data_IF_179692949548
#
_entry.id   IF_179692949548
#
_cell.length_a   1.000
_cell.length_b   1.000
_cell.length_c   1.000
_cell.angle_alpha   90.00
_cell.angle_beta   90.00
_cell.angle_gamma   90.00
#
_symmetry.space_group_name_H-M   'P 1'
#
loop_
_entity.id
_entity.type
_entity.pdbx_description
1 polymer ?
#
# COMPACT_ATOMS: atom_id res chain seq x y z
N UNK A 1 31.25 -2.21 5.96
CA UNK A 1 30.20 -2.13 5.21
C UNK A 1 29.87 -0.98 3.83
N UNK A 2 28.93 -0.29 4.66
CA UNK A 2 28.20 1.07 4.26
C UNK A 2 29.15 2.52 3.58
N UNK A 3 30.12 2.44 4.63
CA UNK A 3 31.09 3.56 4.36
C UNK A 3 31.95 3.00 3.24
N UNK A 4 32.33 1.94 2.83
CA UNK A 4 33.14 1.13 1.35
C UNK A 4 31.99 1.48 0.62
N UNK A 5 30.62 1.03 0.15
CA UNK A 5 30.09 1.44 -0.20
C UNK A 5 30.08 2.50 -1.23
N UNK A 6 29.85 3.57 -0.20
CA UNK A 6 29.94 4.64 -0.58
C UNK A 6 31.04 5.50 -1.23
N UNK A 7 31.92 4.95 -1.17
CA UNK A 7 33.03 5.14 -1.48
C UNK A 7 33.45 4.69 -2.48
N UNK A 8 33.16 3.50 -3.18
CA UNK A 8 33.44 2.70 -4.02
C UNK A 8 32.42 3.08 -5.17
N UNK A 9 31.19 3.66 -4.38
CA UNK A 9 30.11 4.28 -5.88
C UNK A 9 30.63 5.76 -6.25
N UNK A 10 30.82 6.31 -5.48
CA UNK A 10 31.88 7.65 -5.99
C UNK A 10 32.87 7.31 -6.90
N UNK A 11 33.61 6.58 -6.80
CA UNK A 11 34.87 6.14 -8.17
C UNK A 11 33.95 5.50 -8.75
N UNK A 12 33.05 4.92 -8.92
CA UNK A 12 32.54 4.32 -9.83
C UNK A 12 31.88 4.82 -10.51
N UNK A 13 31.07 6.32 -10.41
CA UNK A 13 30.18 7.58 -10.35
C UNK A 13 31.24 8.23 -11.69
N UNK A 14 32.31 8.44 -10.97
CA UNK A 14 33.63 8.93 -11.94
C UNK A 14 34.39 8.26 -13.44
N UNK A 15 34.44 6.76 -13.47
CA UNK A 15 34.47 5.76 -14.13
C UNK A 15 33.22 5.74 -15.31
N UNK A 16 32.11 5.75 -14.59
CA UNK A 16 31.05 5.66 -15.80
C UNK A 16 30.75 7.06 -16.26
N UNK A 17 30.86 8.01 -15.73
CA UNK A 17 30.84 9.34 -16.82
C UNK A 17 31.45 9.38 -17.58
N UNK A 18 32.86 9.22 -16.93
CA UNK A 18 34.20 9.61 -17.99
C UNK A 18 34.02 8.63 -19.50
N UNK A 19 33.50 7.62 -19.00
CA UNK A 19 33.03 6.18 -20.06
C UNK A 19 32.03 6.46 -20.48
N UNK A 20 31.13 7.31 -20.43
CA UNK A 20 30.00 7.33 -21.39
C UNK A 20 30.16 8.81 -21.91
N UNK A 21 31.08 9.84 -21.61
CA UNK A 21 32.25 10.56 -22.37
C UNK A 21 32.68 10.41 -23.59
N UNK A 22 33.49 8.98 -23.13
CA UNK A 22 34.57 8.86 -24.38
C UNK A 22 33.32 8.05 -25.11
N UNK A 23 32.52 7.54 -25.40
CA UNK A 23 31.51 6.72 -26.29
C UNK A 23 30.21 7.94 -26.74
N UNK A 24 30.06 9.12 -26.26
CA UNK A 24 28.87 9.88 -26.69
C UNK A 24 29.78 11.09 -27.36
N UNK A 25 30.76 11.38 -26.91
CA UNK A 25 31.51 12.61 -27.15
C UNK A 25 30.60 13.90 -26.43
N UNK A 26 29.87 14.05 -25.69
CA UNK A 26 29.18 14.61 -24.95
C UNK A 26 29.16 14.34 -23.45
N UNK A 27 28.88 15.19 -22.34
CA UNK A 27 28.67 14.76 -21.08
C UNK A 27 26.97 15.18 -21.02
N UNK A 28 26.00 15.31 -21.57
CA UNK A 28 24.84 15.40 -21.17
C UNK A 28 24.18 13.84 -20.52
N UNK A 29 24.77 12.92 -20.59
CA UNK A 29 24.12 11.70 -20.35
C UNK A 29 25.16 11.26 -18.70
N UNK A 30 24.67 11.23 -17.96
CA UNK A 30 25.40 11.11 -16.16
C UNK A 30 25.15 10.21 -15.36
N UNK A 31 25.49 9.16 -14.89
CA UNK A 31 25.43 9.01 -13.89
C UNK A 31 25.39 9.63 -12.45
N UNK A 32 24.49 9.73 -11.77
CA UNK A 32 25.16 10.47 -10.43
C UNK A 32 24.56 9.24 -9.15
N UNK A 33 25.15 9.13 -8.03
CA UNK A 33 25.21 8.55 -6.88
C UNK A 33 24.33 9.43 -5.81
N UNK A 34 23.09 8.31 -6.04
CA UNK A 34 22.09 9.14 -5.12
C UNK A 34 22.35 8.65 -4.04
N UNK A 35 22.15 7.32 -3.41
CA UNK A 35 22.27 6.64 -1.89
C UNK A 35 22.56 5.59 -2.06
N UNK A 36 22.93 4.81 -1.06
CA UNK A 36 23.42 3.82 -0.49
C UNK A 36 22.08 2.68 0.63
N UNK A 37 21.03 1.94 0.10
CA UNK A 37 20.56 1.42 1.18
C UNK A 37 21.02 0.03 2.23
N UNK A 38 21.11 0.22 3.14
CA UNK A 38 21.26 -1.27 4.01
C UNK A 38 21.15 -0.81 5.90
N UNK A 39 20.33 -2.34 6.10
CA UNK A 39 20.16 -2.96 5.69
C UNK A 39 18.93 -2.94 4.65
N UNK A 40 18.49 -3.51 3.36
CA UNK A 40 17.55 -3.96 2.49
C UNK A 40 17.04 -4.95 2.24
N UNK A 41 15.88 -5.17 2.24
CA UNK A 41 15.16 -6.09 1.87
C UNK A 41 13.79 -5.87 0.51
N UNK A 42 14.05 -6.54 -0.70
CA UNK A 42 13.63 -6.80 -2.18
C UNK A 42 12.17 -7.65 -2.04
N UNK A 43 11.49 -7.23 -1.80
CA UNK A 43 10.04 -8.49 -1.84
C UNK A 43 10.02 -8.88 -3.37
N UNK A 44 9.74 -7.71 -4.21
CA UNK A 44 9.63 -7.89 -5.48
C UNK A 44 9.57 -6.72 -6.59
N UNK A 45 9.53 -6.94 -7.48
CA UNK A 45 10.55 -5.52 -8.65
C UNK A 45 9.32 -4.17 -7.86
N UNK A 46 9.71 -3.32 -7.96
CA UNK A 46 9.36 -1.72 -7.69
C UNK A 46 8.70 -2.29 -6.39
N UNK A 47 9.04 -3.32 -5.32
CA UNK A 47 8.77 -3.60 -4.09
C UNK A 47 9.40 -3.70 -3.02
N UNK A 48 10.25 -2.88 -2.68
CA UNK A 48 11.33 -2.86 -1.84
C UNK A 48 11.57 -2.10 -0.51
N UNK A 49 12.14 -2.30 0.59
CA UNK A 49 12.32 -1.02 1.56
C UNK A 49 13.71 -1.13 2.23
N UNK A 50 14.42 -0.31 2.70
CA UNK A 50 15.51 0.06 3.42
C UNK A 50 16.11 1.00 4.38
N UNK A 51 17.33 1.06 5.06
CA UNK A 51 17.17 2.47 5.50
C UNK A 51 18.45 2.80 4.81
N UNK A 52 18.25 4.33 4.50
CA UNK A 52 19.63 5.31 3.43
C UNK A 52 20.61 6.05 3.95
N UNK A 53 21.16 5.77 3.28
CA UNK A 53 22.78 6.35 3.58
C UNK A 53 22.98 7.31 2.77
N UNK A 54 23.19 8.47 2.75
CA UNK A 54 23.36 9.19 1.56
C UNK A 54 24.78 9.42 1.44
N UNK A 55 25.50 10.48 1.87
CA UNK A 55 27.00 10.65 2.69
C UNK A 55 27.18 10.29 3.31
N UNK A 56 27.28 9.84 4.43
CA UNK A 56 27.42 9.09 5.15
C UNK A 56 26.57 7.65 5.88
N UNK A 57 27.17 6.87 6.45
CA UNK A 57 26.59 5.65 7.23
C UNK A 57 25.93 6.51 8.25
N UNK A 58 24.54 6.32 8.40
CA UNK A 58 23.90 6.78 9.04
C UNK A 58 22.66 5.83 10.18
N UNK A 59 23.12 5.23 11.31
CA UNK A 59 22.63 4.18 11.99
C UNK A 59 21.85 4.79 13.19
N UNK A 60 22.55 6.08 13.93
CA UNK A 60 22.00 6.65 14.98
C UNK A 60 20.39 7.32 14.88
N UNK A 61 20.36 7.90 13.24
CA UNK A 61 18.43 8.26 13.19
C UNK A 61 18.50 7.63 12.00
N UNK A 62 18.05 6.26 11.72
CA UNK A 62 17.88 5.46 10.45
C UNK A 62 16.99 6.27 9.59
N UNK A 63 17.33 6.56 8.55
CA UNK A 63 15.84 6.94 7.28
C UNK A 63 15.26 5.76 6.46
N UNK A 64 13.70 5.43 6.97
CA UNK A 64 13.02 4.27 6.07
C UNK A 64 12.90 4.88 5.36
N UNK A 65 12.92 4.15 4.05
CA UNK A 65 12.96 4.08 2.67
C UNK A 65 11.94 3.36 2.34
N UNK A 66 10.87 3.66 1.81
CA UNK A 66 9.81 2.69 0.84
C UNK A 66 9.32 2.56 -0.15
N UNK A 67 9.57 1.88 -1.06
CA UNK A 67 9.36 1.76 -2.92
C UNK A 67 8.39 1.04 -2.85
N UNK A 68 7.18 1.07 -3.68
CA UNK A 68 5.92 0.35 -4.14
C UNK A 68 5.02 -0.15 -2.86
N UNK A 69 5.90 -0.59 -1.69
CA UNK A 69 5.02 -1.02 -0.61
C UNK A 69 3.51 -0.80 0.00
N UNK A 70 2.79 -1.02 0.11
CA UNK A 70 1.23 -0.85 0.53
C UNK A 70 0.85 -0.01 1.53
N UNK A 71 1.95 0.26 2.26
CA UNK A 71 2.52 0.91 3.34
C UNK A 71 1.99 3.01 2.88
N UNK A 72 2.59 3.33 1.77
CA UNK A 72 2.59 4.33 1.08
C UNK A 72 1.26 4.93 0.70
N UNK A 73 0.13 3.67 0.63
CA UNK A 73 -0.91 4.55 -0.19
C UNK A 73 -1.96 5.04 1.24
N UNK A 74 -2.65 5.91 0.07
CA UNK A 74 -3.49 7.11 1.40
C UNK A 74 -4.95 5.91 2.35
N UNK A 75 -5.32 4.91 0.98
CA UNK A 75 -6.19 4.37 1.04
C UNK A 75 -6.19 3.00 1.99
N UNK A 76 -5.60 2.62 3.40
CA UNK A 76 -5.32 1.66 4.20
C UNK A 76 -5.70 2.32 5.79
N UNK A 77 -5.84 0.89 6.77
CA UNK A 77 -6.16 1.31 7.93
C UNK A 77 -4.96 2.51 8.66
N UNK A 78 -5.00 2.35 9.58
CA UNK A 78 -4.16 2.85 10.44
C UNK A 78 -3.69 1.62 11.03
N UNK A 79 -4.40 0.61 11.51
CA UNK A 79 -3.59 -0.69 11.92
C UNK A 79 -2.82 -1.11 10.72
N UNK A 80 -3.35 -1.37 9.78
CA UNK A 80 -2.16 -2.07 8.85
C UNK A 80 -0.88 -1.13 8.66
N UNK A 81 -1.31 0.17 8.94
CA UNK A 81 0.52 1.38 9.19
C UNK A 81 1.33 0.57 10.26
N UNK A 82 0.79 0.85 11.53
CA UNK A 82 1.14 0.90 12.45
C UNK A 82 2.14 -0.52 12.18
N UNK A 83 1.06 -1.84 12.02
CA UNK A 83 1.77 -3.29 12.21
C UNK A 83 2.67 -3.43 11.11
N UNK A 84 2.75 -2.86 9.61
CA UNK A 84 3.23 -3.50 8.89
C UNK A 84 4.94 -2.38 8.72
N UNK A 85 4.78 -0.88 9.77
CA UNK A 85 5.86 -0.47 9.97
C UNK A 85 6.98 -1.16 11.15
N UNK A 86 6.03 -1.88 12.00
CA UNK A 86 6.74 -2.66 13.30
C UNK A 86 7.45 -3.86 12.80
N UNK A 87 6.42 -4.50 11.55
CA UNK A 87 7.52 -5.94 10.85
C UNK A 87 8.65 -5.41 9.78
N UNK A 88 8.49 -4.00 9.24
CA UNK A 88 9.42 -3.47 8.06
C UNK A 88 10.92 -2.65 9.60
N UNK A 89 10.66 -2.82 10.30
CA UNK A 89 11.41 -2.27 11.27
C UNK A 89 12.32 -3.49 11.54
N UNK A 90 11.61 -4.20 12.61
CA UNK A 90 12.17 -5.72 12.79
C UNK A 90 12.98 -6.42 11.66
N UNK A 91 12.14 -6.53 10.60
CA UNK A 91 13.23 -6.95 9.55
C UNK A 91 14.33 -6.48 9.14
N UNK A 92 14.21 -5.29 9.20
CA UNK A 92 15.19 -4.83 9.03
C UNK A 92 16.68 -4.83 10.12
N UNK A 93 16.00 -5.51 11.28
CA UNK A 93 17.01 -6.07 12.35
C UNK A 93 17.21 -4.35 13.67
N UNK A 94 15.96 -3.58 13.57
CA UNK A 94 15.90 -2.98 14.04
C UNK A 94 14.51 -2.77 15.50
N UNK A 95 14.84 -2.26 16.42
CA UNK A 95 13.90 -2.27 17.62
C UNK A 95 12.96 -0.99 16.81
N UNK A 96 11.36 -1.49 17.05
CA UNK A 96 10.38 -0.25 16.38
C UNK A 96 10.36 0.85 17.02
N UNK A 97 10.76 0.74 18.46
CA UNK A 97 9.95 1.79 19.26
C UNK A 97 11.95 3.24 19.76
N UNK A 98 12.62 2.34 19.84
CA UNK A 98 14.03 3.35 19.68
C UNK A 98 14.86 3.51 18.32
N UNK A 99 14.30 2.80 17.44
CA UNK A 99 15.33 2.44 16.07
C UNK A 99 16.37 1.71 16.35
N UNK A 100 17.05 1.66 17.42
CA UNK A 100 18.31 0.55 17.85
C UNK A 100 18.42 -0.80 17.08
N UNK A 101 19.10 -0.82 16.74
CA UNK A 101 19.79 -2.42 16.03
C UNK A 101 19.60 -3.53 17.13
N UNK A 102 18.98 -4.40 16.88
CA UNK A 102 18.71 -5.64 17.32
C UNK A 102 20.20 -6.67 17.26
N UNK A 103 20.73 -7.02 18.78
CA UNK A 103 22.07 -7.88 18.86
C UNK A 103 21.69 -9.22 18.57
N UNK A 104 20.43 -9.53 18.28
CA UNK A 104 20.16 -11.30 18.27
C UNK A 104 20.30 -11.78 16.38
N UNK A 105 20.13 -12.71 16.01
CA UNK A 105 20.00 -12.95 14.79
C UNK A 105 18.60 -13.08 14.54
N UNK A 106 18.15 -12.53 13.83
CA UNK A 106 15.93 -12.27 14.07
C UNK A 106 16.11 -13.70 12.98
N UNK A 107 15.45 -14.53 13.27
CA UNK A 107 14.09 -15.30 12.25
C UNK A 107 13.09 -14.57 12.16
N UNK A 108 13.08 -14.35 10.08
CA UNK A 108 11.68 -12.94 9.99
C UNK A 108 10.86 -13.58 10.04
N UNK A 109 10.74 -15.09 9.94
CA UNK A 109 9.61 -15.81 10.61
C UNK A 109 8.74 -15.42 11.79
N UNK A 110 9.81 -15.76 12.75
CA UNK A 110 9.50 -15.67 14.36
C UNK A 110 9.17 -14.37 14.64
N UNK A 111 9.90 -13.54 14.37
CA UNK A 111 9.36 -12.00 14.76
C UNK A 111 8.04 -11.93 13.72
N UNK A 112 8.04 -11.77 12.31
CA UNK A 112 6.54 -11.87 12.30
C UNK A 112 5.59 -12.12 12.83
N UNK A 113 5.86 -13.58 13.18
CA UNK A 113 4.21 -14.22 14.00
C UNK A 113 4.39 -13.35 15.17
N UNK A 114 5.97 -12.88 16.11
CA UNK A 114 5.38 -12.42 17.35
C UNK A 114 4.38 -11.30 17.34
N UNK A 115 4.53 -10.35 16.38
CA UNK A 115 4.16 -9.16 15.97
C UNK A 115 2.79 -9.21 15.70
N UNK A 116 2.45 -10.47 14.91
CA UNK A 116 0.63 -10.85 14.96
C UNK A 116 -0.05 -11.22 15.83
N UNK A 117 0.97 -12.08 16.60
CA UNK A 117 0.20 -12.35 18.17
C UNK A 117 0.09 -11.26 19.07
N UNK A 118 1.05 -10.59 19.03
CA UNK A 118 0.85 -9.33 20.08
C UNK A 118 -0.08 -8.30 19.88
N UNK A 119 -0.22 -8.53 18.03
CA UNK A 119 -1.65 -7.16 18.16
C UNK A 119 -3.13 -8.15 18.12
N UNK A 120 -3.00 -9.44 17.70
CA UNK A 120 -4.37 -10.71 18.12
C UNK A 120 -4.86 -10.53 19.44
N UNK A 121 -4.14 -10.78 20.58
CA UNK A 121 -3.91 -10.83 21.67
C UNK A 121 -4.38 -9.48 22.33
N UNK A 122 -4.38 -8.36 21.86
CA UNK A 122 -4.20 -7.13 22.33
C UNK A 122 -6.26 -7.01 22.60
N UNK A 123 -6.27 -6.60 23.82
CA UNK A 123 -7.52 -6.32 24.39
C UNK A 123 -8.09 -4.98 24.32
N UNK A 124 -7.74 -3.95 24.35
CA UNK A 124 -8.24 -2.48 24.06
C UNK A 124 -7.12 -1.80 23.25
N UNK A 125 -7.77 -2.21 21.68
CA UNK A 125 -7.52 -1.20 20.46
C UNK A 125 -8.66 -0.34 20.46
N UNK A 126 -7.86 0.66 19.75
CA UNK A 126 -8.78 1.81 19.37
C UNK A 126 -10.01 1.55 17.84
N UNK A 127 -10.58 2.09 18.08
CA UNK A 127 -12.08 1.89 17.11
C UNK A 127 -10.75 2.94 15.40
N UNK A 128 -10.69 3.58 15.96
CA UNK A 128 -9.81 4.67 14.87
C UNK A 128 -8.48 4.04 13.39
N UNK A 129 -7.86 2.74 14.55
CA UNK A 129 -6.95 1.82 14.14
C UNK A 129 -7.35 1.50 12.60
N UNK A 130 -9.06 1.45 12.46
CA UNK A 130 -9.27 0.32 11.55
C UNK A 130 -10.65 1.03 10.82
N UNK A 131 -10.42 2.49 10.80
CA UNK A 131 -11.00 3.69 10.26
C UNK A 131 -10.42 3.07 8.49
N UNK A 132 -11.31 2.84 7.67
CA UNK A 132 -10.68 2.51 6.19
C UNK A 132 -11.52 4.12 5.50
N UNK A 133 -11.23 4.45 4.60
CA UNK A 133 -11.59 5.74 3.65
C UNK A 133 -12.19 5.10 2.05
N UNK A 134 -12.75 5.59 1.57
CA UNK A 134 -13.55 5.39 0.32
C UNK A 134 -14.49 6.49 -0.70
N UNK A 135 -13.63 6.60 -1.82
CA UNK A 135 -14.78 7.98 -2.82
C UNK A 135 -15.54 6.98 -3.65
N UNK A 136 -17.22 7.56 -3.12
CA UNK A 136 -18.23 7.10 -3.99
C UNK A 136 -17.75 8.32 -5.22
N UNK A 137 -18.34 8.08 -6.84
CA UNK A 137 -18.58 9.14 -7.64
C UNK A 137 -19.01 7.82 -8.68
N UNK A 138 -20.41 8.79 -8.83
CA UNK A 138 -21.36 7.97 -9.77
C UNK A 138 -21.30 8.99 -11.51
N UNK A 139 -19.97 9.57 -11.39
CA UNK A 139 -19.97 10.21 -12.25
C UNK A 139 -18.47 10.06 -13.19
N UNK A 140 -17.51 9.10 -12.35
CA UNK A 140 -16.67 8.32 -12.40
C UNK A 140 -16.59 7.38 -14.12
N UNK A 141 -16.01 8.18 -15.25
CA UNK A 141 -15.88 7.06 -16.33
C UNK A 141 -14.73 6.74 -16.31
N UNK A 142 -13.70 5.96 -16.41
CA UNK A 142 -12.65 5.32 -16.79
C UNK A 142 -12.25 5.55 -17.91
N UNK A 143 -11.20 6.71 -18.36
CA UNK A 143 -11.12 6.28 -20.02
C UNK A 143 -9.58 5.42 -20.16
N UNK A 144 -9.38 4.86 -21.17
CA UNK A 144 -8.23 4.23 -21.87
C UNK A 144 -7.39 4.97 -21.66
N UNK A 145 -5.99 4.94 -21.82
CA UNK A 145 -4.58 5.51 -22.29
C UNK A 145 -4.58 6.27 -23.45
N UNK A 146 -5.06 4.76 -24.49
CA UNK A 146 -5.18 5.10 -25.65
C UNK A 146 -6.23 6.17 -26.06
N UNK A 147 -8.12 6.29 -25.24
CA UNK A 147 -8.62 7.05 -25.72
C UNK A 147 -7.94 8.28 -25.21
N UNK A 148 -7.70 8.65 -24.12
CA UNK A 148 -6.90 9.85 -23.20
C UNK A 148 -6.01 10.13 -24.27
N UNK A 149 -5.20 9.63 -25.03
CA UNK A 149 -4.07 10.11 -25.82
C UNK A 149 -4.58 10.80 -27.11
N UNK A 150 -5.80 9.87 -27.47
CA UNK A 150 -6.34 10.25 -28.78
C UNK A 150 -7.09 11.97 -28.53
N UNK A 151 -7.73 11.90 -26.95
CA UNK A 151 -7.95 13.35 -26.67
C UNK A 151 -7.14 14.47 -26.19
N UNK A 152 -5.70 13.78 -26.21
CA UNK A 152 -5.05 14.67 -26.08
C UNK A 152 -4.59 15.56 -27.25
N UNK A 153 -4.49 14.67 -28.15
CA UNK A 153 -3.48 15.23 -29.37
C UNK A 153 -5.35 15.09 -30.47
N UNK A 154 -5.70 15.88 -30.47
CA UNK A 154 -7.12 15.64 -31.36
C UNK A 154 -7.17 16.02 -32.92
N UNK A 155 -5.82 17.14 -33.03
CA UNK A 155 -5.49 17.26 -34.55
C UNK A 155 -5.22 15.51 -35.18
N UNK A 156 -4.53 14.75 -34.48
CA UNK A 156 -4.29 13.76 -35.26
C UNK A 156 -5.41 12.90 -35.39
N UNK A 157 -6.49 12.86 -35.02
CA UNK A 157 -7.47 11.98 -34.85
C UNK A 157 -9.12 12.63 -35.54
N UNK A 158 -9.54 11.52 -36.10
CA UNK A 158 -10.83 11.69 -36.70
C UNK A 158 -12.05 11.98 -35.70
N UNK A 159 -12.72 13.49 -36.19
CA UNK A 159 -13.63 14.04 -35.29
C UNK A 159 -14.94 13.40 -34.86
N UNK A 160 -15.51 12.26 -35.46
CA UNK A 160 -16.25 11.21 -35.45
C UNK A 160 -16.09 10.51 -34.25
N UNK A 161 -14.55 9.96 -34.27
CA UNK A 161 -13.96 9.06 -33.02
C UNK A 161 -14.13 9.85 -31.75
N UNK A 162 -13.50 11.01 -31.91
CA UNK A 162 -13.38 12.02 -30.90
C UNK A 162 -14.69 12.30 -30.30
N UNK A 163 -15.68 12.44 -31.21
CA UNK A 163 -17.20 12.59 -30.38
C UNK A 163 -17.75 11.78 -29.65
N UNK A 164 -17.73 10.35 -30.24
CA UNK A 164 -17.82 9.25 -29.82
C UNK A 164 -17.12 8.87 -27.87
N UNK A 165 -15.48 9.57 -28.30
CA UNK A 165 -15.22 8.92 -26.74
C UNK A 165 -16.00 9.93 -26.19
N UNK A 166 -16.27 11.27 -26.36
CA UNK A 166 -16.41 12.51 -25.37
C UNK A 166 -18.53 12.03 -25.20
N UNK A 167 -19.11 11.64 -26.02
CA UNK A 167 -20.37 11.10 -25.23
C UNK A 167 -20.37 9.94 -24.62
N UNK A 168 -19.75 8.86 -25.33
CA UNK A 168 -19.44 7.79 -24.12
C UNK A 168 -18.98 7.86 -22.72
N UNK A 169 -18.54 9.62 -22.24
CA UNK A 169 -18.06 9.68 -21.04
C UNK A 169 -19.94 10.67 -20.82
N UNK A 170 -19.88 11.00 -21.33
CA UNK A 170 -20.89 12.15 -20.88
C UNK A 170 -21.98 11.08 -20.40
N UNK A 171 -22.21 9.83 -21.12
CA UNK A 171 -23.22 9.71 -20.90
C UNK A 171 -23.08 7.69 -19.64
N UNK A 172 -22.28 7.78 -19.11
CA UNK A 172 -21.78 6.41 -18.65
C UNK A 172 -22.54 6.78 -17.77
N UNK A 173 -23.48 6.03 -17.07
CA UNK A 173 -23.86 5.62 -15.70
C UNK A 173 -22.93 4.78 -15.00
N UNK A 174 -22.48 4.91 -14.17
CA UNK A 174 -20.90 4.30 -13.55
C UNK A 174 -21.05 2.97 -13.23
N UNK A 175 -21.36 1.87 -14.27
CA UNK A 175 -20.81 0.68 -13.78
C UNK A 175 -19.33 0.39 -13.56
N UNK A 176 -18.48 1.11 -14.09
CA UNK A 176 -17.21 0.68 -13.57
C UNK A 176 -16.66 1.58 -12.74
N UNK A 177 -16.37 1.30 -11.72
CA UNK A 177 -15.82 1.76 -10.49
C UNK A 177 -15.76 0.43 -9.85
N UNK A 178 -15.17 1.23 -7.98
CA UNK A 178 -15.12 -0.43 -7.47
C UNK A 178 -16.24 -0.78 -6.80
N UNK A 179 -16.51 -2.23 -7.41
CA UNK A 179 -17.99 -2.67 -7.18
C UNK A 179 -18.18 -3.07 -5.87
N UNK A 180 -17.32 -2.62 -4.89
CA UNK A 180 -17.55 -2.85 -3.44
C UNK A 180 -18.07 -1.83 -2.73
N UNK A 181 -17.34 -0.36 -3.35
CA UNK A 181 -18.35 0.86 -2.86
C UNK A 181 -19.26 0.97 -3.49
N UNK A 182 -19.86 0.63 -4.90
CA UNK A 182 -20.88 1.22 -5.77
C UNK A 182 -22.03 0.08 -4.87
N UNK A 183 -21.63 -1.46 -4.53
CA UNK A 183 -22.57 -2.18 -3.89
C UNK A 183 -22.99 -1.15 -2.51
N UNK A 184 -22.29 -0.89 -2.13
CA UNK A 184 -22.26 -0.47 -1.08
C UNK A 184 -23.14 0.90 -0.90
N UNK A 185 -23.00 1.99 -1.55
CA UNK A 185 -23.78 2.83 -2.09
C UNK A 185 -24.99 2.73 -2.20
N UNK A 186 -25.26 1.91 -3.11
CA UNK A 186 -27.05 1.16 -3.68
C UNK A 186 -27.45 0.64 -2.65
N UNK A 187 -26.84 -0.17 -1.84
CA UNK A 187 -27.71 -0.66 -0.42
C UNK A 187 -28.19 0.60 0.65
N UNK A 188 -27.06 1.61 0.56
CA UNK A 188 -27.35 2.96 1.13
C UNK A 188 -28.57 4.16 0.56
N UNK A 189 -28.31 3.90 -0.41
CA UNK A 189 -29.99 4.29 -0.96
C UNK A 189 -30.68 3.76 -0.72
N UNK A 190 -30.90 2.34 -0.86
CA UNK A 190 -32.07 1.54 -0.34
C UNK A 190 -32.49 2.00 1.03
N UNK A 191 -31.48 2.29 1.85
CA UNK A 191 -31.44 2.48 3.08
C UNK A 191 -31.94 3.75 3.71
N UNK A 192 -31.97 4.86 2.37
CA UNK A 192 -33.09 6.22 2.59
C UNK A 192 -31.54 7.06 3.27
N UNK A 193 -30.25 6.37 3.15
CA UNK A 193 -29.05 7.08 3.66
C UNK A 193 -27.42 7.36 2.44
N UNK A 194 -28.37 7.98 1.39
CA UNK A 194 -27.57 8.16 -0.22
C UNK A 194 -26.00 8.63 0.26
N UNK A 195 -25.38 7.88 -0.05
CA UNK A 195 -24.01 8.54 0.16
C UNK A 195 -23.61 9.95 -0.92
N UNK A 196 -22.97 10.54 -0.64
CA UNK A 196 -22.57 12.09 -1.50
C UNK A 196 -21.69 11.38 -2.53
N UNK A 197 -22.08 11.66 -3.93
CA UNK A 197 -20.73 11.84 -5.32
C UNK A 197 -19.82 12.86 -5.19
N UNK A 198 -18.76 11.92 -5.13
CA UNK A 198 -17.31 12.84 -5.47
C UNK A 198 -16.92 12.87 -3.80
N UNK A 199 -17.56 12.81 -2.96
CA UNK A 199 -16.98 12.93 -1.03
C UNK A 199 -15.73 11.85 -0.33
N UNK A 200 -15.46 12.12 0.11
CA UNK A 200 -15.01 10.88 0.56
C UNK A 200 -15.75 10.41 1.73
N UNK A 201 -15.92 9.14 2.25
CA UNK A 201 -16.69 8.56 3.45
C UNK A 201 -15.71 7.54 4.29
N UNK A 202 -15.79 7.46 5.28
CA UNK A 202 -15.26 6.73 6.57
C UNK A 202 -16.20 5.01 6.66
N UNK A 203 -15.37 4.38 7.02
CA UNK A 203 -15.97 3.40 7.60
C UNK A 203 -15.25 2.27 8.00
N UNK A 204 -16.07 0.89 8.53
CA UNK A 204 -15.44 0.11 9.64
C UNK A 204 -16.14 -1.68 9.06
N UNK A 205 -15.34 -2.39 8.79
CA UNK A 205 -15.78 -3.18 8.28
C UNK A 205 -15.99 -4.33 9.74
N UNK A 206 -17.45 -4.78 9.79
CA UNK A 206 -17.94 -5.35 11.18
C UNK A 206 -17.81 -6.30 10.74
N UNK A 207 -18.29 -7.41 11.83
CA UNK A 207 -18.33 -9.12 11.97
C UNK A 207 -19.70 -8.92 12.25
N UNK A 208 -20.66 -8.34 11.67
CA UNK A 208 -22.31 -8.82 12.24
C UNK A 208 -22.60 -9.96 11.68
N UNK A 209 -23.72 -10.82 12.49
CA UNK A 209 -23.67 -12.07 12.94
C UNK A 209 -24.63 -12.64 12.34
N UNK A 210 -24.16 -12.36 10.52
CA UNK A 210 -24.41 -13.95 9.30
C UNK A 210 -23.93 -14.65 9.81
N UNK A 211 -24.16 -15.62 9.55
CA UNK A 211 -23.99 -17.26 9.72
C UNK A 211 -22.94 -18.10 8.73
N UNK A 212 -22.97 -17.25 7.98
CA UNK A 212 -22.34 -17.30 5.93
C UNK A 212 -20.99 -16.81 5.82
N UNK A 213 -20.40 -18.19 5.83
CA UNK A 213 -18.96 -17.74 5.52
C UNK A 213 -18.42 -16.97 4.27
N UNK A 214 -19.50 -16.52 3.32
CA UNK A 214 -19.86 -15.98 2.26
C UNK A 214 -20.54 -14.70 1.77
N UNK A 215 -20.35 -13.92 3.12
CA UNK A 215 -20.58 -12.90 2.92
C UNK A 215 -19.48 -11.98 2.22
N UNK A 216 -20.24 -10.43 1.22
CA UNK A 216 -19.43 -9.87 0.51
C UNK A 216 -18.39 -9.15 1.82
N UNK A 217 -18.01 -8.27 1.22
CA UNK A 217 -16.97 -7.49 2.14
C UNK A 217 -18.00 -6.12 2.19
N UNK A 218 -18.91 -5.33 0.98
CA UNK A 218 -19.30 -4.93 1.27
C UNK A 218 -20.93 -4.93 1.81
N UNK A 219 -20.96 -6.17 2.22
CA UNK A 219 -22.30 -5.78 3.36
C UNK A 219 -21.74 -6.09 4.79
N UNK A 220 -20.42 -6.73 5.10
CA UNK A 220 -19.66 -5.91 6.26
C UNK A 220 -19.53 -4.46 6.61
N UNK A 221 -19.86 -3.80 5.53
CA UNK A 221 -19.03 -2.02 5.64
C UNK A 221 -20.21 -1.52 6.22
N UNK A 222 -19.79 -0.73 7.89
CA UNK A 222 -20.66 0.10 8.18
C UNK A 222 -20.13 1.77 8.10
N UNK A 223 -20.44 2.45 8.18
CA UNK A 223 -20.28 3.92 8.12
C UNK A 223 -19.44 4.47 9.47
N UNK A 224 -18.53 4.77 10.03
CA UNK A 224 -17.85 5.40 11.31
C UNK A 224 -19.21 5.66 11.90
N UNK A 225 -19.96 6.35 12.02
CA UNK A 225 -20.94 7.15 12.67
C UNK A 225 -21.98 6.10 12.75
N UNK A 226 -22.67 5.32 12.07
CA UNK A 226 -22.59 4.53 12.78
C UNK A 226 -22.63 2.87 13.43
N UNK A 227 -21.25 2.90 14.03
CA UNK A 227 -20.39 1.63 14.53
C UNK A 227 -20.74 2.38 16.13
N UNK A 228 -21.42 1.37 16.96
CA UNK A 228 -21.58 1.56 18.02
C UNK A 228 -20.91 1.03 18.86
N UNK A 229 -19.27 1.26 19.66
CA UNK A 229 -18.77 0.36 20.61
C UNK A 229 -19.57 -0.53 21.50
N UNK A 230 -19.80 -1.96 21.48
CA UNK A 230 -19.93 -2.96 22.67
C UNK A 230 -21.19 -3.72 21.96
N UNK A 231 -22.06 -2.84 20.44
CA UNK A 231 -22.98 -3.03 19.85
C UNK A 231 -22.53 -4.61 18.58
N UNK A 232 -21.60 -3.32 18.35
CA UNK A 232 -20.99 -3.83 16.84
C UNK A 232 -18.85 -4.50 17.55
N UNK A 233 -19.33 -5.33 16.46
CA UNK A 233 -17.82 -6.17 16.45
C UNK A 233 -17.16 -5.69 15.42
N UNK A 234 -15.72 -5.75 15.27
CA UNK A 234 -14.73 -5.59 13.91
C UNK A 234 -14.69 -6.91 13.47
N UNK A 235 -14.65 -7.07 12.28
CA UNK A 235 -14.42 -7.93 11.41
C UNK A 235 -12.45 -8.13 11.15
N UNK A 236 -12.20 -8.37 12.77
CA UNK A 236 -10.31 -8.78 13.01
C UNK A 236 -9.60 -9.35 11.96
N UNK A 237 -10.37 -10.65 11.60
CA UNK A 237 -10.04 -10.70 10.27
C UNK A 237 -9.81 -10.67 8.55
N UNK A 238 -10.72 -9.49 8.31
CA UNK A 238 -10.41 -8.83 7.20
C UNK A 238 -8.91 -7.73 7.47
N UNK A 239 -8.94 -7.05 8.36
CA UNK A 239 -7.60 -6.36 8.61
C UNK A 239 -6.45 -6.96 8.53
N UNK A 240 -6.24 -8.42 9.40
CA UNK A 240 -5.06 -9.54 9.44
C UNK A 240 -4.88 -10.01 8.41
N UNK A 241 -6.17 -10.07 7.18
CA UNK A 241 -6.16 -10.56 6.31
C UNK A 241 -4.87 -9.71 5.56
N UNK A 242 -5.30 -8.30 5.21
CA UNK A 242 -4.87 -7.01 4.58
C UNK A 242 -3.07 -7.10 5.13
N UNK A 243 -2.64 -7.73 5.60
CA UNK A 243 -1.12 -7.46 6.10
C UNK A 243 -0.68 -8.66 5.24
N UNK A 244 -1.10 -9.53 4.72
CA UNK A 244 -0.72 -10.57 3.14
C UNK A 244 0.56 -10.52 2.62
N UNK A 245 0.38 -9.15 1.79
CA UNK A 245 1.25 -8.81 0.87
C UNK A 245 2.54 -8.47 1.74
N UNK A 246 2.78 -8.21 2.97
CA UNK A 246 4.29 -8.14 3.53
C UNK A 246 4.52 -9.37 3.97
N UNK A 247 3.52 -10.31 4.62
CA UNK A 247 3.90 -11.36 5.99
C UNK A 247 4.33 -12.44 4.39
N UNK A 248 4.16 -12.25 3.54
CA UNK A 248 4.34 -13.11 2.40
C UNK A 248 5.86 -12.63 1.62
N UNK A 249 5.82 -11.49 1.71
CA UNK A 249 7.31 -10.84 1.41
C UNK A 249 8.43 -11.05 2.22
N UNK A 250 7.71 -10.85 3.42
CA UNK A 250 9.36 -11.48 4.65
C UNK A 250 9.32 -12.50 4.79
N UNK A 251 8.72 -13.42 4.60
CA UNK A 251 8.41 -14.94 4.99
C UNK A 251 9.16 -16.07 3.67
N UNK A 252 8.49 -15.50 2.44
CA UNK A 252 8.58 -16.42 1.28
C UNK A 252 7.38 -17.16 1.03
N UNK A 253 6.49 -17.15 1.93
CA UNK A 253 5.16 -17.86 1.84
C UNK A 253 4.50 -17.65 0.79
N UNK A 254 3.58 -18.67 0.01
CA UNK A 254 2.38 -18.46 -0.75
C UNK A 254 1.39 -17.90 -0.17
N UNK A 255 0.56 -17.32 -0.89
CA UNK A 255 -0.89 -16.58 -0.22
C UNK A 255 -1.66 -17.57 0.22
N UNK A 256 -1.75 -19.06 0.13
CA UNK A 256 -2.27 -19.58 0.74
C UNK A 256 -1.96 -20.02 2.12
N UNK A 257 -0.69 -20.41 2.17
CA UNK A 257 0.38 -20.38 3.41
C UNK A 257 -0.12 -19.08 4.55
N UNK A 258 0.46 -17.87 3.88
CA UNK A 258 -0.14 -16.81 4.72
C UNK A 258 -1.29 -16.61 5.05
N UNK A 259 -2.40 -17.26 4.70
CA UNK A 259 -3.92 -16.59 4.97
C UNK A 259 -4.04 -18.26 5.72
N UNK A 260 -3.81 -19.02 6.09
CA UNK A 260 -3.85 -20.67 6.58
C UNK A 260 -3.05 -20.08 8.13
N UNK A 261 -1.86 -19.45 7.82
CA UNK A 261 -1.11 -19.25 8.97
C UNK A 261 -1.99 -17.89 10.09
N UNK A 262 -2.66 -17.22 9.11
CA UNK A 262 -3.28 -16.03 9.81
C UNK A 262 -4.63 -16.55 10.63
N UNK A 263 -4.87 -17.96 9.89
CA UNK A 263 -6.14 -17.92 10.27
C UNK A 263 -5.43 -19.28 11.88
N UNK A 264 -4.47 -19.52 12.13
CA UNK A 264 -4.45 -20.34 13.01
C UNK A 264 -3.63 -19.61 14.22
N UNK A 265 -3.62 -18.43 13.98
CA UNK A 265 -3.34 -18.03 15.23
C UNK A 265 -4.58 -16.78 15.84
#
# INVERSE_FOLDING_TARGET
MVKITIEQSNILETKINEYLKEKTGFSYLRMAYEKTMWPAIFIAKKHYFGVVHELEPNFTSPSLYLRGVKLVKRNISEFYKIVAEEMIWSALGFNHEDKSIKQEDIDRKQSTFQIINKYICQKNISLDLFVLTAKYDSLYSPISLIEFGKLFNPHLHDKEELKRIREKQKNSETRKGNRMVIAFASMMQRNKKPLEPGRFYYYIVSKEGQNNKNVDTWQKMMLTDEFIPGKHKIDFNHYFYSLQDIVSGLTGYDEKQTIQLIQEL
#
